data_IF_896156427057
#
_entry.id   IF_896156427057
#
_cell.length_a   1.000
_cell.length_b   1.000
_cell.length_c   1.000
_cell.angle_alpha   90.00
_cell.angle_beta   90.00
_cell.angle_gamma   90.00
#
_symmetry.space_group_name_H-M   'P 1'
#
loop_
_entity.id
_entity.type
_entity.pdbx_description
1 polymer ?
#
# COMPACT_ATOMS: atom_id res chain seq x y z
N UNK A 1 1.88 13.03 -8.39
CA UNK A 1 3.40 12.28 -8.52
C UNK A 1 4.34 12.60 -7.34
N UNK A 2 3.61 12.17 -6.48
CA UNK A 2 4.31 12.81 -5.21
C UNK A 2 5.59 11.28 -4.26
N UNK A 3 4.34 10.19 -4.43
CA UNK A 3 5.13 9.03 -3.65
C UNK A 3 6.08 8.39 -4.75
N UNK A 4 6.04 8.32 -6.11
CA UNK A 4 6.81 8.05 -6.95
C UNK A 4 8.38 8.78 -7.02
N UNK A 5 8.38 10.28 -6.83
CA UNK A 5 9.70 11.02 -6.58
C UNK A 5 10.35 10.52 -5.44
N UNK A 6 9.30 10.61 -4.14
CA UNK A 6 9.99 9.86 -2.86
C UNK A 6 10.30 8.93 -3.06
N UNK A 7 10.45 7.99 -4.02
CA UNK A 7 10.75 6.38 -3.88
C UNK A 7 11.89 6.70 -5.15
N UNK A 8 11.92 7.71 -5.60
CA UNK A 8 13.04 7.60 -6.70
C UNK A 8 14.73 8.61 -6.41
N UNK A 9 13.60 9.19 -4.63
CA UNK A 9 14.98 10.10 -4.10
C UNK A 9 15.42 9.61 -3.08
N UNK A 10 15.10 8.25 -2.91
CA UNK A 10 15.00 7.37 -2.04
C UNK A 10 14.76 7.58 -0.52
N UNK A 11 13.40 8.95 -0.61
CA UNK A 11 12.78 8.69 0.53
C UNK A 11 11.82 7.72 0.98
N UNK A 12 11.73 6.85 0.46
CA UNK A 12 10.79 5.59 0.90
C UNK A 12 11.61 4.21 1.55
N UNK A 13 11.15 3.69 2.79
CA UNK A 13 11.64 2.55 3.23
C UNK A 13 10.44 1.92 3.39
N UNK A 14 10.48 0.33 2.81
CA UNK A 14 10.35 -0.63 3.43
C UNK A 14 10.61 -1.73 4.72
N UNK A 15 10.00 -1.64 5.92
CA UNK A 15 10.06 -2.43 7.08
C UNK A 15 9.55 -3.22 7.58
N UNK A 16 10.26 -4.36 7.81
CA UNK A 16 9.09 -5.22 8.42
C UNK A 16 9.16 -5.19 10.16
N UNK A 17 7.88 -4.69 10.92
CA UNK A 17 7.08 -4.33 11.73
C UNK A 17 6.43 -5.62 12.42
N UNK A 18 6.48 -5.62 13.71
CA UNK A 18 4.90 -6.08 14.17
C UNK A 18 3.82 -5.35 14.60
N UNK A 19 2.56 -6.16 14.10
CA UNK A 19 1.33 -5.89 14.43
C UNK A 19 1.52 -5.69 16.14
N UNK A 20 0.84 -4.40 16.53
CA UNK A 20 1.31 -4.26 18.12
C UNK A 20 0.29 -4.94 19.09
N UNK A 21 -1.35 -5.10 18.13
CA UNK A 21 -2.16 -6.63 18.94
C UNK A 21 -1.87 -7.47 18.92
N UNK A 22 -1.31 -8.04 17.50
CA UNK A 22 -1.42 -9.22 17.38
C UNK A 22 0.22 -10.49 17.24
N UNK A 23 1.07 -9.55 17.32
CA UNK A 23 2.56 -9.46 17.21
C UNK A 23 2.89 -9.85 15.52
N UNK A 24 1.66 -9.94 15.25
CA UNK A 24 2.30 -10.58 13.70
C UNK A 24 3.51 -9.89 12.74
N UNK A 25 3.92 -10.43 11.97
CA UNK A 25 4.89 -9.63 11.10
C UNK A 25 4.13 -8.98 10.47
N UNK A 26 4.61 -7.55 9.64
CA UNK A 26 3.95 -6.57 8.70
C UNK A 26 4.91 -6.08 7.94
N UNK A 27 4.59 -6.15 6.71
CA UNK A 27 5.71 -5.13 5.66
C UNK A 27 5.21 -3.86 5.80
N UNK A 28 5.77 -2.86 5.98
CA UNK A 28 4.83 -1.42 6.02
C UNK A 28 5.89 -0.82 5.43
N UNK A 29 5.42 0.42 4.68
CA UNK A 29 5.77 1.45 3.79
C UNK A 29 5.83 2.64 4.70
N UNK A 30 7.10 2.88 5.10
CA UNK A 30 7.61 4.72 5.60
C UNK A 30 8.08 5.55 4.79
N UNK A 31 7.55 6.42 5.08
CA UNK A 31 8.72 7.57 4.67
C UNK A 31 9.92 8.20 5.06
N UNK A 32 11.28 8.43 4.65
CA UNK A 32 12.00 8.45 5.34
C UNK A 32 12.50 10.17 5.30
N UNK A 33 12.29 10.83 6.20
CA UNK A 33 12.58 11.84 6.94
C UNK A 33 13.96 12.13 8.06
N UNK A 34 14.58 13.04 8.36
CA UNK A 34 15.51 13.33 9.02
C UNK A 34 15.86 14.26 9.97
N UNK A 35 15.45 14.46 10.99
CA UNK A 35 15.66 14.92 12.66
C UNK A 35 16.88 15.05 13.49
N UNK A 36 17.60 16.15 13.12
CA UNK A 36 18.28 16.55 14.38
C UNK A 36 19.62 15.21 13.73
N UNK A 37 19.47 14.78 12.41
CA UNK A 37 20.58 14.19 11.72
C UNK A 37 20.21 12.42 12.21
N UNK A 38 19.35 12.24 12.90
CA UNK A 38 18.55 10.94 12.77
C UNK A 38 17.75 10.75 11.76
N UNK A 39 17.05 10.04 11.52
CA UNK A 39 16.42 8.96 10.54
C UNK A 39 15.06 8.68 11.59
N UNK A 40 14.01 9.48 10.68
CA UNK A 40 12.71 9.45 11.49
C UNK A 40 11.95 8.77 10.15
N UNK A 41 10.92 8.18 10.47
CA UNK A 41 10.37 6.89 9.75
C UNK A 41 8.62 7.51 9.46
N UNK A 42 7.98 7.32 8.96
CA UNK A 42 6.88 8.19 8.93
C UNK A 42 5.54 7.09 8.08
N UNK A 43 5.04 6.00 9.14
CA UNK A 43 4.06 4.96 8.39
C UNK A 43 3.54 5.41 7.30
N UNK A 44 3.06 4.38 6.30
CA UNK A 44 1.74 5.20 5.42
C UNK A 44 1.24 3.79 5.46
N UNK A 45 1.64 3.29 5.58
CA UNK A 45 0.60 1.79 5.51
C UNK A 45 1.24 0.36 5.20
N UNK A 46 0.50 -0.63 5.68
CA UNK A 46 0.78 -2.32 5.50
C UNK A 46 0.99 -2.93 4.22
N UNK A 47 1.68 -3.83 3.32
CA UNK A 47 1.32 -4.51 2.63
C UNK A 47 0.58 -5.56 2.90
N UNK A 48 -0.65 -5.88 1.79
CA UNK A 48 -1.61 -7.07 1.97
C UNK A 48 -0.97 -7.74 1.95
N UNK A 49 -1.02 -9.08 3.45
CA UNK A 49 -0.61 -10.21 3.37
C UNK A 49 -1.31 -11.03 2.10
N UNK A 50 -0.28 -11.32 1.50
CA UNK A 50 -0.12 -12.48 0.25
C UNK A 50 -0.53 -11.50 -0.84
N UNK A 51 -2.03 -12.39 -1.84
CA UNK A 51 -2.33 -11.49 -2.80
C UNK A 51 -3.22 -10.44 -2.63
N UNK A 52 -2.97 -9.01 -3.33
CA UNK A 52 -3.36 -7.89 -2.87
C UNK A 52 -5.02 -7.70 -3.40
N UNK A 53 -4.67 -8.79 -4.28
CA UNK A 53 -6.48 -8.61 -5.48
C UNK A 53 -7.10 -9.40 -4.89
N UNK A 54 -7.06 -10.37 -3.85
CA UNK A 54 -7.95 -11.19 -2.73
C UNK A 54 -8.82 -10.13 -1.91
N UNK A 55 -7.49 -9.24 -1.34
CA UNK A 55 -8.06 -8.17 -0.41
C UNK A 55 -8.59 -7.20 -0.83
N UNK A 56 -8.28 -6.69 -1.35
CA UNK A 56 -9.38 -5.41 -2.60
C UNK A 56 -9.30 -5.17 -4.00
N UNK A 57 -10.20 -4.94 -3.89
CA UNK A 57 -11.48 -4.69 -5.79
C UNK A 57 -10.50 -3.35 -6.01
N UNK A 58 -10.06 -3.56 -7.39
CA UNK A 58 -9.50 -1.57 -8.05
C UNK A 58 -10.44 -0.84 -8.25
N UNK A 59 -10.26 -0.16 -8.61
CA UNK A 59 -11.27 0.88 -9.11
C UNK A 59 -11.40 1.05 -9.99
N UNK A 60 -12.54 1.22 -10.60
CA UNK A 60 -13.06 1.18 -12.18
C UNK A 60 -12.65 2.50 -12.98
N UNK A 61 -11.91 1.98 -14.14
CA UNK A 61 -11.20 3.08 -14.96
C UNK A 61 -12.36 3.55 -15.95
N UNK A 62 -13.95 2.87 -16.00
CA UNK A 62 -15.07 3.41 -16.47
C UNK A 62 -16.15 4.03 -15.31
N UNK A 63 -16.00 3.74 -14.34
CA UNK A 63 -16.79 4.73 -13.06
C UNK A 63 -15.74 5.27 -12.17
N UNK A 64 -16.11 6.52 -11.89
CA UNK A 64 -15.00 7.23 -10.87
C UNK A 64 -15.73 6.71 -9.46
N UNK A 65 -17.18 6.21 -9.26
CA UNK A 65 -17.25 6.26 -8.02
C UNK A 65 -17.15 4.20 -8.27
N UNK A 66 -16.75 3.45 -8.95
CA UNK A 66 -16.91 1.98 -8.79
C UNK A 66 -15.49 1.63 -8.69
N UNK A 67 -15.95 0.14 -8.61
CA UNK A 67 -14.71 -0.78 -8.07
C UNK A 67 -14.90 -2.44 -9.26
N UNK A 68 -14.21 -2.51 -9.49
CA UNK A 68 -13.90 -3.78 -10.60
C UNK A 68 -14.13 -5.09 -10.02
N UNK A 69 -14.98 -5.63 -9.57
CA UNK A 69 -15.39 -7.18 -9.49
C UNK A 69 -15.27 -8.26 -10.09
N UNK A 70 -13.82 -9.14 -9.61
CA UNK A 70 -13.52 -10.62 -10.64
C UNK A 70 -15.13 -11.09 -10.87
N UNK A 71 -14.87 -10.54 -11.96
CA UNK A 71 -16.07 -11.04 -13.33
C UNK A 71 -17.63 -11.77 -12.58
N UNK A 72 -18.48 -11.35 -12.44
CA UNK A 72 -19.81 -12.20 -12.27
C UNK A 72 -20.19 -12.95 -14.13
N UNK A 73 -19.84 -13.72 -14.07
CA UNK A 73 -19.93 -14.88 -15.33
C UNK A 73 -21.05 -14.41 -15.49
N UNK A 74 -21.35 -13.70 -16.90
CA UNK A 74 -22.34 -13.62 -17.92
C UNK A 74 -23.08 -12.34 -18.31
N UNK A 75 -22.96 -11.36 -18.14
CA UNK A 75 -23.47 -10.37 -19.74
C UNK A 75 -22.75 -10.29 -20.90
N UNK A 76 -22.69 -11.36 -21.64
CA UNK A 76 -22.40 -10.73 -23.08
C UNK A 76 -24.22 -11.46 -23.80
N UNK A 77 -24.52 -10.06 -24.26
CA UNK A 77 -25.82 -10.03 -25.21
C UNK A 77 -25.23 -10.47 -26.47
#
# INVERSE_FOLDING_TARGET
QTLLRAAGDGNLALMECLDAVTGAPRYVICAVGRDHGDFVFTPFGHLADGNPYDAYLPPDPGDPGGFMHPGTPGEAS
#
